data_IF_438831576087
#
_entry.id   IF_438831576087
#
_cell.length_a   1.000
_cell.length_b   1.000
_cell.length_c   1.000
_cell.angle_alpha   90.00
_cell.angle_beta   90.00
_cell.angle_gamma   90.00
#
_symmetry.space_group_name_H-M   'P 1'
#
loop_
_entity.id
_entity.type
_entity.pdbx_description
1 polymer ?
#
# COMPACT_ATOMS: atom_id res chain seq x y z
N UNK A 1 -36.96 20.81 -56.40
CA UNK A 1 -36.21 21.86 -55.27
C UNK A 1 -35.23 20.74 -54.24
N UNK A 2 -34.26 20.66 -54.27
CA UNK A 2 -33.22 19.83 -54.13
C UNK A 2 -32.87 20.80 -52.62
N UNK A 3 -33.38 19.45 -51.11
CA UNK A 3 -32.52 20.05 -49.95
C UNK A 3 -31.33 19.44 -49.78
N UNK A 4 -30.48 20.46 -49.44
CA UNK A 4 -28.91 20.54 -49.19
C UNK A 4 -28.68 20.05 -47.51
N UNK A 5 -28.07 18.90 -47.37
CA UNK A 5 -27.36 18.71 -45.57
C UNK A 5 -26.80 19.66 -44.98
N UNK A 6 -27.07 20.75 -44.20
CA UNK A 6 -26.87 21.48 -43.24
C UNK A 6 -25.94 20.63 -42.65
N UNK A 7 -23.88 20.77 -43.33
CA UNK A 7 -23.02 20.19 -42.02
C UNK A 7 -22.53 21.41 -40.99
N UNK A 8 -23.62 21.34 -39.90
CA UNK A 8 -23.02 21.82 -38.43
C UNK A 8 -22.51 19.92 -37.85
N UNK A 9 -21.33 20.20 -37.88
CA UNK A 9 -20.67 19.75 -37.10
C UNK A 9 -20.62 20.82 -35.74
N UNK A 10 -21.21 20.39 -34.85
CA UNK A 10 -21.08 21.67 -33.84
C UNK A 10 -20.24 21.24 -33.14
N UNK A 11 -20.14 22.88 -32.19
CA UNK A 11 -18.67 22.84 -31.55
C UNK A 11 -19.01 21.25 -30.13
N UNK A 12 -18.02 20.72 -30.59
CA UNK A 12 -17.89 19.12 -29.61
C UNK A 12 -17.29 20.01 -28.48
N UNK A 13 -18.44 19.87 -26.88
CA UNK A 13 -18.01 20.47 -25.77
C UNK A 13 -16.68 20.36 -25.85
N UNK A 14 -15.52 20.83 -25.74
CA UNK A 14 -14.08 21.05 -25.30
C UNK A 14 -14.07 20.02 -24.21
N UNK A 15 -15.10 19.88 -23.23
CA UNK A 15 -14.95 18.71 -21.80
C UNK A 15 -15.03 17.55 -22.50
N UNK A 16 -15.47 17.00 -23.32
CA UNK A 16 -15.44 15.72 -23.97
C UNK A 16 -13.83 15.41 -24.37
N UNK A 17 -13.32 16.50 -25.21
CA UNK A 17 -11.93 16.04 -25.74
C UNK A 17 -10.93 16.05 -24.80
N UNK A 18 -11.03 17.03 -23.15
CA UNK A 18 -10.82 16.59 -21.99
C UNK A 18 -10.56 15.27 -21.46
N UNK A 19 -11.81 15.02 -21.36
CA UNK A 19 -12.17 13.54 -20.59
C UNK A 19 -11.30 12.20 -20.89
N UNK A 20 -11.16 12.01 -22.60
CA UNK A 20 -10.67 10.99 -22.88
C UNK A 20 -9.04 11.25 -21.86
N UNK A 21 -8.28 12.10 -22.28
CA UNK A 21 -6.91 12.92 -21.79
C UNK A 21 -6.71 12.63 -20.57
N UNK A 22 -7.77 13.22 -19.38
CA UNK A 22 -7.77 13.46 -18.02
C UNK A 22 -7.55 11.92 -17.53
N UNK A 23 -8.85 10.84 -18.48
CA UNK A 23 -8.79 9.73 -17.99
C UNK A 23 -7.14 8.60 -18.48
N UNK A 24 -6.64 8.93 -19.46
CA UNK A 24 -5.41 8.57 -19.80
C UNK A 24 -4.45 8.65 -18.87
N UNK A 25 -4.08 9.97 -18.45
CA UNK A 25 -3.13 10.20 -17.58
C UNK A 25 -3.58 9.97 -15.86
N UNK A 26 -4.58 9.84 -15.62
CA UNK A 26 -5.10 9.18 -14.43
C UNK A 26 -4.95 7.65 -14.49
N UNK A 27 -4.93 7.09 -15.44
CA UNK A 27 -4.72 5.55 -15.68
C UNK A 27 -2.90 5.00 -15.17
N UNK A 28 -2.06 6.21 -16.50
CA UNK A 28 -0.87 6.65 -16.16
C UNK A 28 -0.07 6.57 -14.42
N UNK A 29 -1.14 7.87 -14.13
CA UNK A 29 -0.31 8.20 -12.67
C UNK A 29 -1.22 7.07 -11.89
N UNK A 30 -1.72 6.06 -11.35
CA UNK A 30 -1.92 5.31 -11.20
C UNK A 30 -1.14 4.37 -11.12
N UNK A 31 -1.04 3.56 -12.04
CA UNK A 31 -0.07 2.73 -12.82
C UNK A 31 1.45 2.86 -12.35
N UNK A 32 1.81 3.62 -12.63
CA UNK A 32 3.20 4.67 -12.07
C UNK A 32 3.31 4.82 -10.55
N UNK A 33 2.39 5.27 -9.88
CA UNK A 33 2.14 5.23 -8.42
C UNK A 33 2.21 3.14 -8.17
N UNK A 34 1.96 2.26 -8.58
CA UNK A 34 1.92 1.36 -8.18
C UNK A 34 3.43 0.45 -8.41
N UNK A 35 3.99 0.96 -9.50
CA UNK A 35 5.10 0.40 -10.16
C UNK A 35 6.54 0.89 -9.04
N UNK A 36 6.11 2.52 -8.47
CA UNK A 36 7.34 3.25 -7.66
C UNK A 36 7.04 2.49 -6.18
N UNK A 37 5.91 1.66 -5.43
CA UNK A 37 5.25 1.32 -4.82
C UNK A 37 5.99 -0.39 -4.62
N UNK A 38 5.74 -0.85 -5.77
CA UNK A 38 6.34 -2.60 -6.17
C UNK A 38 7.63 -2.56 -6.34
N UNK A 39 8.00 -2.03 -7.02
CA UNK A 39 9.76 -1.83 -7.71
C UNK A 39 10.82 -1.12 -7.09
N UNK A 40 10.69 -0.44 -5.88
CA UNK A 40 11.40 0.52 -5.10
C UNK A 40 12.76 0.37 -4.76
N UNK A 41 13.35 -0.67 -4.69
CA UNK A 41 14.30 -1.47 -5.02
C UNK A 41 15.44 -1.20 -6.59
N UNK A 42 14.69 -1.39 -7.05
CA UNK A 42 15.09 -1.41 -8.42
C UNK A 42 15.40 -0.05 -8.93
N UNK A 43 14.63 0.98 -8.49
CA UNK A 43 14.50 2.13 -9.17
C UNK A 43 15.12 3.25 -7.82
N UNK A 44 15.51 3.08 -6.70
CA UNK A 44 16.53 3.96 -6.12
C UNK A 44 17.80 3.38 -5.81
N UNK A 45 17.71 1.99 -6.03
CA UNK A 45 18.96 1.11 -5.86
C UNK A 45 18.81 0.35 -4.24
N UNK A 46 19.84 -0.32 -3.73
CA UNK A 46 19.30 -1.10 -2.75
C UNK A 46 19.99 -0.20 -1.61
N UNK A 47 21.14 0.47 -1.57
CA UNK A 47 21.08 1.60 -0.12
C UNK A 47 20.06 1.89 0.03
N UNK A 48 19.63 2.99 -1.07
CA UNK A 48 18.58 3.99 -0.68
C UNK A 48 16.93 3.28 -0.49
N UNK A 49 16.97 1.95 -1.01
CA UNK A 49 15.49 1.32 -0.49
C UNK A 49 16.20 0.70 0.84
N UNK A 50 17.23 0.41 1.38
CA UNK A 50 17.35 -0.34 2.50
C UNK A 50 16.68 0.81 4.18
N UNK A 51 17.00 2.13 3.24
CA UNK A 51 16.68 3.04 4.36
C UNK A 51 15.58 3.85 4.19
N UNK A 52 15.08 3.76 3.36
CA UNK A 52 13.85 4.49 2.95
C UNK A 52 12.23 3.82 1.98
N UNK A 53 11.43 4.32 1.96
CA UNK A 53 10.45 3.61 0.83
C UNK A 53 9.70 5.15 0.84
N UNK A 54 8.71 4.39 -0.10
CA UNK A 54 7.62 5.54 -0.91
C UNK A 54 6.37 5.09 0.20
N UNK A 55 6.04 6.29 0.03
CA UNK A 55 4.66 6.31 1.24
C UNK A 55 3.47 6.82 0.14
N UNK A 56 3.50 7.91 -0.58
CA UNK A 56 2.28 8.46 -1.69
C UNK A 56 2.96 9.24 -2.76
N UNK A 57 2.13 9.23 -3.67
CA UNK A 57 2.62 10.29 -4.69
C UNK A 57 1.55 11.19 -4.73
N UNK A 58 1.64 12.48 -4.19
CA UNK A 58 0.45 13.75 -4.41
C UNK A 58 0.74 14.15 -5.07
N UNK A 59 -0.66 14.87 -5.92
CA UNK A 59 -0.55 15.79 -7.29
C UNK A 59 -1.37 16.56 -6.43
N UNK A 60 -0.77 18.04 -6.78
CA UNK A 60 -1.46 19.32 -6.08
C UNK A 60 -2.34 19.81 -7.34
N UNK A 61 -3.53 20.52 -6.87
CA UNK A 61 -4.41 20.87 -7.66
C UNK A 61 -3.74 22.34 -8.27
N UNK A 62 -3.79 22.31 -9.35
CA UNK A 62 -2.77 23.61 -10.28
C UNK A 62 -1.11 23.39 -10.06
N UNK A 63 -0.21 22.22 -9.65
CA UNK A 63 1.23 22.15 -9.92
C UNK A 63 1.75 21.28 -10.91
N UNK A 64 2.69 21.81 -11.58
CA UNK A 64 3.37 21.19 -12.65
C UNK A 64 4.38 20.17 -11.97
N UNK A 65 3.73 18.91 -11.56
CA UNK A 65 4.70 17.71 -11.31
C UNK A 65 4.00 17.14 -9.96
N UNK A 66 4.38 15.94 -9.83
CA UNK A 66 3.79 15.03 -8.77
C UNK A 66 4.78 15.57 -7.28
N UNK A 67 4.58 15.30 -6.45
CA UNK A 67 5.45 15.19 -4.94
C UNK A 67 5.56 13.41 -4.39
N UNK A 68 6.54 13.02 -4.51
CA UNK A 68 7.17 11.94 -4.19
C UNK A 68 7.46 12.03 -2.69
N UNK A 69 6.48 11.32 -1.20
CA UNK A 69 6.60 11.09 -0.07
C UNK A 69 8.03 10.11 0.07
N UNK A 70 8.96 10.14 0.81
CA UNK A 70 9.55 8.72 1.29
C UNK A 70 9.49 8.78 2.80
N UNK A 71 9.23 7.40 3.20
CA UNK A 71 9.36 7.24 4.82
C UNK A 71 10.73 6.71 4.78
N UNK A 72 11.72 7.49 6.08
CA UNK A 72 13.00 6.73 6.62
C UNK A 72 13.15 7.01 8.07
N UNK A 73 14.07 6.42 8.48
CA UNK A 73 14.09 6.05 9.83
C UNK A 73 15.24 7.69 10.19
N UNK A 74 14.81 8.78 11.55
CA UNK A 74 15.63 9.42 11.67
C UNK A 74 16.76 9.91 11.39
N UNK A 75 17.70 8.77 11.47
CA UNK A 75 19.15 8.81 11.67
C UNK A 75 19.63 8.69 9.77
N UNK A 76 18.92 8.58 9.29
CA UNK A 76 19.12 9.03 7.76
C UNK A 76 18.43 9.61 6.65
N UNK A 77 17.83 10.35 7.40
CA UNK A 77 17.04 11.75 6.61
C UNK A 77 18.01 12.46 6.44
N UNK A 78 19.03 13.01 6.96
CA UNK A 78 20.00 13.80 6.42
C UNK A 78 20.85 13.64 4.91
N UNK A 79 21.12 12.42 5.11
CA UNK A 79 21.55 11.59 4.33
C UNK A 79 20.70 11.83 2.68
N UNK A 80 19.39 10.91 3.03
CA UNK A 80 18.53 10.92 1.86
C UNK A 80 18.28 12.49 1.19
N UNK A 81 18.23 13.36 2.28
CA UNK A 81 18.21 14.87 2.11
C UNK A 81 18.74 15.19 0.96
N UNK A 82 19.96 14.77 1.14
CA UNK A 82 21.18 15.35 0.16
C UNK A 82 21.33 14.33 -1.03
N UNK A 83 21.02 13.08 -1.07
CA UNK A 83 20.49 12.50 -2.06
C UNK A 83 19.02 12.69 -3.19
N UNK A 84 18.24 13.61 -2.63
CA UNK A 84 16.83 13.84 -3.13
C UNK A 84 16.94 14.46 -4.82
N UNK A 85 18.16 14.75 -4.88
CA UNK A 85 18.43 15.54 -6.47
C UNK A 85 18.28 14.16 -7.02
N UNK A 86 19.36 13.36 -6.84
CA UNK A 86 19.57 12.18 -7.47
C UNK A 86 18.67 11.09 -7.32
N UNK A 87 18.05 10.88 -6.72
CA UNK A 87 16.73 10.15 -6.81
C UNK A 87 15.86 10.46 -7.52
N UNK A 88 15.50 11.96 -7.52
CA UNK A 88 14.44 12.78 -8.24
C UNK A 88 14.79 11.99 -9.73
N UNK A 89 15.86 12.64 -10.47
CA UNK A 89 16.56 12.11 -11.54
C UNK A 89 16.24 10.64 -11.79
N UNK A 90 16.34 9.79 -10.97
CA UNK A 90 16.24 7.91 -11.25
C UNK A 90 15.00 7.83 -11.06
N UNK A 91 13.99 8.43 -10.33
CA UNK A 91 12.30 8.20 -10.22
C UNK A 91 12.10 8.78 -11.42
N UNK A 92 12.18 10.22 -12.16
CA UNK A 92 11.74 10.16 -13.36
C UNK A 92 12.46 9.51 -14.84
N UNK A 93 13.51 9.19 -14.35
CA UNK A 93 13.74 7.93 -15.87
C UNK A 93 13.21 7.05 -16.00
N UNK A 94 12.20 6.51 -15.06
CA UNK A 94 11.59 6.03 -14.99
C UNK A 94 9.90 5.86 -15.71
N UNK A 95 9.69 7.18 -15.28
CA UNK A 95 8.39 7.75 -16.48
C UNK A 95 8.59 8.27 -17.70
N UNK A 96 9.84 8.29 -17.87
CA UNK A 96 10.43 9.14 -19.28
C UNK A 96 9.83 10.43 -19.35
N UNK A 97 9.70 11.19 -18.52
CA UNK A 97 9.65 12.57 -18.60
C UNK A 97 9.59 12.90 -16.91
N UNK A 98 9.25 14.12 -16.96
CA UNK A 98 9.71 15.28 -15.44
C UNK A 98 8.35 14.87 -15.00
N UNK A 99 8.06 13.56 -14.00
CA UNK A 99 7.02 13.14 -13.55
C UNK A 99 6.92 13.70 -11.97
N UNK A 100 7.66 13.70 -11.31
CA UNK A 100 7.91 13.95 -9.67
C UNK A 100 8.51 15.55 -9.54
N UNK A 101 8.34 16.52 -9.32
CA UNK A 101 8.84 18.11 -9.24
C UNK A 101 9.55 17.63 -7.92
N UNK A 102 8.96 17.50 -6.89
CA UNK A 102 9.64 17.70 -5.87
C UNK A 102 9.80 15.62 -4.54
N UNK A 103 10.51 15.71 -3.88
CA UNK A 103 10.68 15.01 -3.39
C UNK A 103 10.64 15.59 -1.35
N UNK A 104 9.46 14.71 -0.47
CA UNK A 104 9.62 15.19 -0.04
C UNK A 104 9.83 13.87 1.44
N UNK A 105 10.60 14.24 2.58
CA UNK A 105 11.21 13.05 3.36
C UNK A 105 10.52 13.04 5.05
N UNK A 106 10.11 11.77 4.87
CA UNK A 106 9.39 12.54 6.30
C UNK A 106 10.01 10.85 7.37
N UNK A 107 9.96 11.26 8.80
CA UNK A 107 10.25 10.04 9.58
C UNK A 107 8.87 9.70 10.77
N UNK A 108 8.26 10.47 10.05
CA UNK A 108 7.01 9.92 10.84
C UNK A 108 5.70 9.32 9.58
N UNK A 109 5.18 8.02 9.96
CA UNK A 109 4.61 7.62 9.03
C UNK A 109 3.20 8.21 8.38
N UNK A 110 2.57 8.69 7.50
CA UNK A 110 1.42 9.14 7.65
C UNK A 110 -0.01 8.52 8.25
N UNK A 111 -0.23 7.08 8.56
CA UNK A 111 -0.46 6.11 9.11
C UNK A 111 -0.07 6.13 10.55
N UNK A 112 -0.16 6.94 11.56
CA UNK A 112 -0.80 7.26 13.27
C UNK A 112 0.98 6.79 13.61
N UNK A 113 0.80 6.72 15.12
CA UNK A 113 1.94 6.87 16.04
C UNK A 113 1.55 5.32 16.59
N UNK A 114 2.31 4.52 15.87
CA UNK A 114 2.46 3.00 16.68
C UNK A 114 4.06 3.32 16.65
N UNK A 115 4.40 3.32 17.73
CA UNK A 115 5.61 3.04 18.91
C UNK A 115 6.15 1.56 18.52
N UNK A 116 7.29 1.16 18.10
CA UNK A 116 7.85 0.13 18.37
C UNK A 116 8.27 -0.81 16.40
N UNK A 117 9.40 -0.51 15.99
CA UNK A 117 9.98 -1.28 15.03
C UNK A 117 9.11 -1.04 13.77
N UNK A 118 9.82 -0.06 13.03
CA UNK A 118 9.43 -0.37 11.55
C UNK A 118 10.41 -1.12 11.57
N UNK A 119 10.10 -2.59 11.04
CA UNK A 119 11.10 -3.70 10.09
C UNK A 119 11.33 -3.07 9.03
N UNK A 120 12.20 -2.66 8.52
CA UNK A 120 12.62 -2.47 7.37
C UNK A 120 12.80 -3.82 6.43
N UNK A 121 12.79 -4.88 6.57
CA UNK A 121 12.47 -6.12 6.26
C UNK A 121 11.19 -6.18 5.35
N UNK A 122 11.32 -7.06 4.24
CA UNK A 122 10.18 -7.92 4.03
C UNK A 122 9.35 -8.71 5.11
N UNK A 123 8.17 -8.20 5.98
CA UNK A 123 7.54 -9.15 7.14
C UNK A 123 7.40 -10.47 6.32
N UNK A 124 8.13 -11.47 6.76
CA UNK A 124 7.95 -12.87 6.27
C UNK A 124 6.55 -12.87 6.22
N UNK A 125 5.40 -13.38 5.25
CA UNK A 125 3.93 -13.16 5.74
C UNK A 125 4.25 -13.88 7.11
N UNK A 126 3.59 -14.02 7.88
CA UNK A 126 3.26 -14.49 9.18
C UNK A 126 3.20 -15.77 8.69
N UNK A 127 4.10 -16.17 9.57
CA UNK A 127 4.01 -17.95 9.35
C UNK A 127 2.30 -18.52 9.51
N UNK A 128 1.77 -19.41 8.81
CA UNK A 128 0.71 -19.97 8.41
C UNK A 128 0.07 -19.83 10.05
N UNK A 129 -0.98 -20.39 10.15
CA UNK A 129 -1.88 -20.59 11.61
C UNK A 129 -1.17 -21.43 12.32
N UNK A 130 -0.63 -20.59 13.67
CA UNK A 130 0.19 -21.89 14.85
C UNK A 130 -0.89 -22.48 15.00
N UNK A 131 -0.71 -23.94 14.61
CA UNK A 131 -1.33 -25.36 14.77
C UNK A 131 -1.60 -24.96 16.27
N UNK A 132 -2.99 -25.52 16.30
CA UNK A 132 -3.56 -25.59 17.94
C UNK A 132 -2.46 -27.08 18.62
N UNK A 133 -2.26 -26.03 19.59
CA UNK A 133 -1.76 -26.85 20.84
C UNK A 133 -2.67 -28.18 21.18
N UNK A 134 -2.41 -28.99 21.01
CA UNK A 134 -3.24 -30.35 21.52
C UNK A 134 -4.05 -30.26 22.71
N UNK A 135 -3.70 -29.25 23.95
CA UNK A 135 -3.90 -28.94 24.88
C UNK A 135 -5.36 -28.18 24.69
N UNK A 136 -5.51 -26.93 23.16
CA UNK A 136 -6.71 -26.36 23.05
C UNK A 136 -7.72 -26.87 22.45
N UNK A 137 -7.45 -28.12 21.54
CA UNK A 137 -8.12 -28.81 21.16
C UNK A 137 -9.08 -29.85 21.99
N UNK A 138 -8.22 -30.57 22.54
CA UNK A 138 -8.87 -31.24 24.10
C UNK A 138 -10.02 -30.17 25.45
N UNK A 139 -9.45 -28.75 25.65
CA UNK A 139 -10.19 -28.09 25.81
C UNK A 139 -11.37 -27.67 25.69
N UNK A 140 -11.01 -27.18 23.91
CA UNK A 140 -12.70 -26.71 22.94
C UNK A 140 -13.58 -28.40 22.54
N UNK A 141 -12.88 -29.69 22.44
CA UNK A 141 -13.93 -30.62 22.62
C UNK A 141 -14.26 -30.91 24.08
N UNK A 142 -13.80 -30.87 25.49
CA UNK A 142 -14.71 -30.61 26.79
C UNK A 142 -15.33 -29.80 26.60
N UNK A 143 -15.53 -28.40 26.49
CA UNK A 143 -16.55 -27.35 26.43
C UNK A 143 -17.65 -27.84 25.61
N UNK A 144 -17.54 -28.49 24.62
CA UNK A 144 -18.43 -28.65 23.32
C UNK A 144 -19.36 -30.18 23.33
N UNK A 145 -18.77 -30.98 24.43
CA UNK A 145 -19.15 -32.57 24.49
C UNK A 145 -21.13 -32.40 24.52
N UNK A 146 -21.22 -31.14 25.32
CA UNK A 146 -22.84 -31.13 25.57
C UNK A 146 -23.78 -30.94 24.29
N UNK A 147 -22.81 -30.70 23.45
CA UNK A 147 -23.98 -30.39 22.23
C UNK A 147 -24.52 -31.63 21.82
N UNK A 148 -25.56 -31.96 21.45
CA UNK A 148 -26.61 -33.30 20.42
C UNK A 148 -26.34 -33.45 19.12
N UNK A 149 -26.37 -32.39 18.87
CA UNK A 149 -25.73 -32.25 17.12
C UNK A 149 -24.76 -31.95 16.51
N UNK A 150 -24.23 -33.07 15.75
CA UNK A 150 -22.61 -33.00 15.71
C UNK A 150 -21.94 -31.95 14.43
N UNK A 151 -23.03 -31.26 13.97
CA UNK A 151 -22.46 -30.19 12.99
C UNK A 151 -22.02 -29.17 13.97
N UNK A 152 -23.04 -28.85 14.50
CA UNK A 152 -22.66 -27.83 15.73
C UNK A 152 -21.67 -27.90 16.58
N UNK A 153 -21.61 -29.23 17.12
CA UNK A 153 -20.41 -29.56 17.86
C UNK A 153 -19.58 -29.04 16.98
N UNK A 154 -18.72 -29.63 15.89
CA UNK A 154 -17.81 -29.45 15.28
C UNK A 154 -17.25 -28.22 15.11
N UNK A 155 -18.30 -27.29 14.55
CA UNK A 155 -18.64 -25.74 14.33
C UNK A 155 -17.73 -25.00 15.75
N UNK A 156 -18.54 -25.48 17.14
CA UNK A 156 -18.02 -25.00 18.25
C UNK A 156 -16.80 -25.27 18.73
N UNK A 157 -16.56 -26.67 18.45
CA UNK A 157 -15.14 -26.93 18.39
C UNK A 157 -13.92 -25.90 17.69
N UNK A 158 -14.13 -25.67 16.27
CA UNK A 158 -13.21 -24.93 15.76
C UNK A 158 -13.55 -23.64 16.10
N UNK A 159 -14.60 -22.85 16.57
CA UNK A 159 -14.60 -21.74 17.07
C UNK A 159 -13.63 -21.50 18.49
N UNK A 160 -13.91 -22.32 19.52
CA UNK A 160 -13.26 -22.58 21.08
C UNK A 160 -11.87 -22.43 20.04
N UNK A 161 -11.31 -23.30 19.57
CA UNK A 161 -9.71 -23.43 19.15
C UNK A 161 -9.72 -22.27 18.72
N UNK A 162 -10.26 -21.73 18.10
CA UNK A 162 -9.23 -20.34 17.28
C UNK A 162 -9.68 -18.94 18.76
N UNK A 163 -10.56 -18.94 18.93
CA UNK A 163 -10.74 -18.47 20.20
C UNK A 163 -9.45 -18.31 21.36
N UNK A 164 -9.59 -19.73 21.78
CA UNK A 164 -8.46 -19.97 22.95
C UNK A 164 -7.03 -19.45 21.91
N UNK A 165 -6.41 -19.93 21.28
CA UNK A 165 -5.48 -19.52 19.99
C UNK A 165 -4.93 -18.30 19.88
N UNK A 166 -5.90 -17.51 19.74
CA UNK A 166 -6.05 -15.61 19.49
C UNK A 166 -5.64 -15.23 20.86
N UNK A 167 -6.49 -15.98 22.18
CA UNK A 167 -6.26 -15.32 23.58
C UNK A 167 -5.06 -14.93 24.35
N UNK A 168 -4.45 -16.28 23.78
CA UNK A 168 -2.65 -17.20 23.83
C UNK A 168 -1.81 -15.49 23.07
N UNK A 169 -2.26 -15.77 21.60
CA UNK A 169 -1.31 -14.52 21.14
C UNK A 169 -1.13 -13.28 21.50
N UNK A 170 -2.84 -12.77 22.00
CA UNK A 170 -2.52 -11.75 22.44
C UNK A 170 -1.90 -11.65 24.13
N UNK A 171 -1.89 -12.38 24.97
CA UNK A 171 -1.41 -12.25 25.59
C UNK A 171 0.32 -12.63 25.90
N UNK A 172 1.08 -12.89 24.98
CA UNK A 172 3.03 -12.49 24.76
C UNK A 172 3.06 -11.45 24.11
N UNK A 173 2.15 -10.71 23.73
CA UNK A 173 2.48 -9.48 23.32
C UNK A 173 2.67 -8.04 24.18
N UNK A 174 2.77 -8.30 25.54
CA UNK A 174 2.70 -7.38 26.64
C UNK A 174 3.68 -7.84 27.81
N UNK A 175 5.03 -7.73 27.47
CA UNK A 175 5.91 -7.79 28.42
C UNK A 175 7.09 -6.96 27.81
#
# INVERSE_FOLDING_TARGET
MAKRPSSTRGFARTSSLLQGQIRRTSEQRGFAQSRLLTHWAEIAGEDIAAMSRPVEVGYGRGGMGATLTLLTTGANAPMLEMQKVKLREKVNAVYGYNAIARIRITQTAATGFAEGQVSFDHRPKAAGPTEPDAATVEHARATTGGVADEGLRSALERLATNIITKAKDRGHGSV
#
